data_IF_701366512732
#
_entry.id   IF_701366512732
#
_cell.length_a   1.000
_cell.length_b   1.000
_cell.length_c   1.000
_cell.angle_alpha   90.00
_cell.angle_beta   90.00
_cell.angle_gamma   90.00
#
_symmetry.space_group_name_H-M   'P 1'
#
loop_
_entity.id
_entity.type
_entity.pdbx_description
1 polymer ?
#
# COMPACT_ATOMS: atom_id res chain seq x y z
N UNK A 1 -8.05 -30.73 27.58
CA UNK A 1 -8.19 -29.30 27.95
C UNK A 1 -8.57 -28.25 26.45
N UNK A 2 -9.54 -28.06 26.74
CA UNK A 2 -10.46 -27.22 25.88
C UNK A 2 -9.52 -26.07 25.46
N UNK A 3 -8.45 -25.93 24.39
CA UNK A 3 -8.15 -24.75 23.79
C UNK A 3 -9.49 -23.82 23.48
N UNK A 4 -10.19 -23.24 24.01
CA UNK A 4 -10.88 -22.09 23.97
C UNK A 4 -10.18 -20.12 23.49
N UNK A 5 -9.50 -20.65 21.93
CA UNK A 5 -9.28 -18.83 22.21
C UNK A 5 -9.97 -18.31 22.90
N UNK A 6 -9.04 -16.94 23.35
CA UNK A 6 -9.57 -15.63 23.85
C UNK A 6 -10.50 -15.21 23.23
N UNK A 7 -11.74 -14.64 23.55
CA UNK A 7 -12.75 -14.16 23.07
C UNK A 7 -12.24 -12.66 22.16
N UNK A 8 -11.65 -13.32 20.51
CA UNK A 8 -11.25 -12.33 19.61
C UNK A 8 -11.98 -11.48 19.46
N UNK A 9 -11.81 -9.91 19.57
CA UNK A 9 -12.29 -8.59 19.49
C UNK A 9 -11.83 -8.25 17.97
N UNK A 10 -12.62 -6.76 17.35
CA UNK A 10 -12.59 -6.37 16.47
C UNK A 10 -12.54 -4.71 17.35
N UNK A 11 -11.87 -3.35 16.95
CA UNK A 11 -12.44 -1.88 17.10
C UNK A 11 -12.83 -1.70 15.69
N UNK A 12 -13.09 -2.57 14.86
CA UNK A 12 -13.07 -1.86 13.59
C UNK A 12 -14.74 -2.00 12.90
N UNK A 13 -15.41 -2.82 13.49
CA UNK A 13 -16.53 -3.25 12.67
C UNK A 13 -17.52 -3.28 14.29
N UNK A 14 -18.72 -3.29 14.29
CA UNK A 14 -19.77 -3.67 15.66
C UNK A 14 -21.01 -4.03 14.80
N UNK A 15 -21.81 -4.35 15.32
CA UNK A 15 -22.88 -4.43 14.57
C UNK A 15 -24.25 -4.41 15.86
N UNK A 16 -25.24 -4.14 15.26
CA UNK A 16 -26.76 -4.31 16.39
C UNK A 16 -27.77 -5.60 15.59
N UNK A 17 -29.04 -5.55 16.11
CA UNK A 17 -29.53 -6.13 15.24
C UNK A 17 -30.65 -5.96 13.65
N UNK A 18 -30.75 -3.91 14.00
CA UNK A 18 -30.82 -3.31 13.14
C UNK A 18 -29.73 -2.59 11.99
N UNK A 19 -28.10 -3.07 12.37
CA UNK A 19 -27.62 -2.03 11.30
C UNK A 19 -26.46 -2.81 11.89
N UNK A 20 -25.18 -2.18 11.21
CA UNK A 20 -23.31 -2.44 10.82
C UNK A 20 -23.07 -1.48 10.81
N UNK A 21 -21.71 -1.18 11.88
CA UNK A 21 -21.00 -0.16 12.02
C UNK A 21 -19.85 -0.61 11.85
N UNK A 22 -18.95 0.81 10.84
CA UNK A 22 -17.78 0.12 10.19
C UNK A 22 -17.20 1.48 11.13
N UNK A 23 -16.14 1.61 12.13
CA UNK A 23 -15.69 2.36 13.08
C UNK A 23 -16.85 3.26 13.75
N UNK A 24 -17.01 4.41 13.78
CA UNK A 24 -18.33 5.18 13.93
C UNK A 24 -19.46 5.47 12.75
N UNK A 25 -19.12 4.76 11.47
CA UNK A 25 -20.08 5.32 10.67
C UNK A 25 -21.06 3.74 10.12
N UNK A 26 -22.25 4.41 10.45
CA UNK A 26 -23.19 3.44 9.62
C UNK A 26 -23.02 2.50 8.14
N UNK A 27 -23.41 1.39 8.25
CA UNK A 27 -22.81 0.79 7.18
C UNK A 27 -23.33 1.14 5.92
N UNK A 28 -25.07 0.89 6.29
CA UNK A 28 -26.19 1.18 5.69
C UNK A 28 -26.39 2.56 5.29
N UNK A 29 -26.53 3.20 6.37
CA UNK A 29 -26.96 4.87 6.36
C UNK A 29 -25.64 5.71 5.55
N UNK A 30 -24.51 5.52 6.13
CA UNK A 30 -23.18 6.47 5.88
C UNK A 30 -22.42 6.06 4.88
N UNK A 31 -22.16 4.37 4.18
CA UNK A 31 -21.47 4.01 3.41
C UNK A 31 -22.23 3.92 2.34
N UNK A 32 -22.45 2.48 2.25
CA UNK A 32 -23.22 2.03 0.62
C UNK A 32 -24.07 2.79 -0.16
N UNK A 33 -23.15 3.36 -1.19
CA UNK A 33 -23.66 3.76 -2.10
C UNK A 33 -23.41 5.61 -1.91
N UNK A 34 -22.51 5.55 -1.21
CA UNK A 34 -21.88 7.26 -0.64
C UNK A 34 -20.92 7.61 -0.86
N UNK A 35 -19.37 6.50 -0.33
CA UNK A 35 -18.38 6.50 -0.78
C UNK A 35 -18.17 5.34 -1.75
N UNK A 36 -16.85 5.67 -2.26
CA UNK A 36 -15.88 5.09 -3.54
C UNK A 36 -15.48 3.84 -2.68
N UNK A 37 -14.73 2.89 -3.41
CA UNK A 37 -14.15 1.97 -2.98
C UNK A 37 -12.66 2.44 -2.59
N UNK A 38 -12.11 3.19 -3.02
CA UNK A 38 -11.27 4.32 -3.09
C UNK A 38 -10.85 5.00 -1.39
N UNK A 39 -12.09 5.55 -1.26
CA UNK A 39 -12.17 6.11 -0.19
C UNK A 39 -12.82 5.27 1.47
N UNK A 40 -13.55 3.62 1.30
CA UNK A 40 -13.97 2.80 1.90
C UNK A 40 -12.49 2.57 2.56
N UNK A 41 -11.18 2.04 1.39
CA UNK A 41 -9.81 1.80 1.67
C UNK A 41 -9.23 2.41 2.54
N UNK A 42 -9.55 3.76 2.06
CA UNK A 42 -8.55 4.51 2.76
C UNK A 42 -9.19 5.16 4.37
N UNK A 43 -10.46 4.69 4.42
CA UNK A 43 -11.35 5.05 5.91
C UNK A 43 -10.83 3.77 6.57
N UNK A 44 -10.99 2.45 5.85
CA UNK A 44 -10.57 0.98 6.76
C UNK A 44 -9.71 1.22 7.33
N UNK A 45 -8.06 1.63 6.67
CA UNK A 45 -6.76 1.48 7.00
C UNK A 45 -6.64 2.54 8.03
N UNK A 46 -7.04 3.95 8.01
CA UNK A 46 -6.51 5.27 8.35
C UNK A 46 -7.76 5.07 9.72
N UNK A 47 -8.87 5.44 9.72
CA UNK A 47 -10.10 5.47 10.38
C UNK A 47 -10.33 6.66 10.47
N UNK A 48 -10.13 7.43 9.36
CA UNK A 48 -10.85 8.51 9.17
C UNK A 48 -11.06 8.65 7.80
N UNK A 49 -12.12 9.22 6.97
CA UNK A 49 -12.55 10.27 5.80
C UNK A 49 -11.42 10.43 5.23
N UNK A 50 -11.24 10.40 3.63
CA UNK A 50 -10.27 10.75 3.09
C UNK A 50 -10.81 12.32 2.86
N UNK A 51 -9.78 13.40 2.40
CA UNK A 51 -10.24 14.45 1.38
C UNK A 51 -10.19 14.05 0.03
N UNK A 52 -10.57 15.41 -0.71
CA UNK A 52 -10.51 14.66 -2.22
C UNK A 52 -9.64 14.63 -3.17
N UNK A 53 -8.11 15.71 -2.74
CA UNK A 53 -6.87 15.37 -2.73
C UNK A 53 -5.90 14.09 -2.32
N UNK A 54 -6.63 13.39 -1.06
CA UNK A 54 -6.06 12.22 -0.43
C UNK A 54 -7.12 10.85 -1.73
N UNK A 55 -7.91 10.82 -1.78
CA UNK A 55 -8.88 9.94 -2.83
C UNK A 55 -8.06 10.20 -4.13
N UNK A 56 -7.94 10.94 -4.75
CA UNK A 56 -7.45 11.40 -6.04
C UNK A 56 -6.40 10.70 -6.21
N UNK A 57 -5.20 10.90 -5.42
CA UNK A 57 -3.71 10.35 -5.16
C UNK A 57 -3.88 9.03 -4.96
N UNK A 58 -4.41 8.22 -3.45
CA UNK A 58 -4.39 6.87 -3.75
C UNK A 58 -4.95 6.12 -4.69
N UNK A 59 -6.19 6.86 -5.50
CA UNK A 59 -6.99 6.24 -6.52
C UNK A 59 -5.80 6.08 -7.56
N UNK A 60 -4.77 7.20 -7.69
CA UNK A 60 -3.86 6.90 -9.18
C UNK A 60 -2.70 6.22 -8.70
N UNK A 61 -2.45 5.86 -7.14
CA UNK A 61 -1.31 4.88 -6.87
C UNK A 61 -1.99 3.50 -7.13
N UNK A 62 -3.08 3.67 -6.91
CA UNK A 62 -4.12 1.60 -7.41
C UNK A 62 -4.00 1.21 -8.59
N UNK A 63 -4.19 2.67 -9.74
CA UNK A 63 -4.28 2.40 -10.85
C UNK A 63 -3.15 2.00 -11.53
N UNK A 64 -1.78 2.85 -10.64
CA UNK A 64 -0.50 2.41 -11.30
C UNK A 64 -0.36 0.71 -10.49
N UNK A 65 -0.64 0.02 -9.96
CA UNK A 65 -0.82 -0.75 -9.67
C UNK A 65 -0.95 -2.03 -9.25
N UNK A 66 -2.13 -1.91 -10.36
CA UNK A 66 -3.16 -2.61 -11.22
C UNK A 66 -2.95 -3.85 -11.89
N UNK A 67 -1.23 -3.36 -12.72
CA UNK A 67 -1.12 -4.58 -13.91
C UNK A 67 0.04 -3.55 -14.13
N UNK A 68 1.53 -5.20 -13.66
CA UNK A 68 2.71 -4.99 -13.05
C UNK A 68 3.41 -5.72 -14.14
N UNK A 69 2.81 -6.52 -14.90
CA UNK A 69 3.24 -7.36 -15.76
C UNK A 69 3.91 -8.85 -15.21
N UNK A 70 4.69 -9.89 -15.71
CA UNK A 70 5.31 -10.84 -15.18
C UNK A 70 6.19 -10.52 -14.71
N UNK A 71 5.37 -9.80 -13.07
CA UNK A 71 6.56 -10.05 -11.50
C UNK A 71 6.55 -11.68 -10.97
N UNK A 72 7.71 -11.48 -9.72
CA UNK A 72 7.26 -12.95 -9.18
C UNK A 72 6.03 -13.67 -8.56
N UNK A 73 5.38 -11.97 -8.28
CA UNK A 73 3.87 -12.47 -7.52
C UNK A 73 3.14 -13.00 -8.90
N UNK A 74 2.65 -12.25 -9.87
CA UNK A 74 2.27 -12.71 -10.73
C UNK A 74 2.47 -14.23 -11.90
N UNK A 75 3.66 -14.65 -11.21
CA UNK A 75 4.42 -15.72 -12.03
C UNK A 75 3.77 -16.91 -10.66
N UNK A 76 3.85 -17.08 -9.61
CA UNK A 76 3.26 -17.51 -8.24
C UNK A 76 2.23 -17.70 -8.35
N UNK A 77 1.42 -16.84 -8.72
CA UNK A 77 -0.13 -16.80 -8.90
C UNK A 77 -0.25 -18.25 -9.98
N UNK A 78 0.17 -17.67 -10.96
CA UNK A 78 -0.04 -18.32 -12.18
C UNK A 78 0.34 -20.05 -12.40
N UNK A 79 1.52 -20.29 -11.43
CA UNK A 79 2.25 -21.45 -11.18
C UNK A 79 1.57 -21.97 -10.27
N UNK A 80 0.52 -21.67 -9.61
CA UNK A 80 -0.60 -22.55 -8.72
C UNK A 80 -1.62 -22.78 -8.91
N UNK A 81 -2.33 -21.56 -10.02
CA UNK A 81 -3.73 -21.74 -10.85
C UNK A 81 -3.37 -22.75 -11.68
N UNK A 82 -2.17 -23.14 -12.24
CA UNK A 82 -2.15 -24.30 -13.42
C UNK A 82 -2.22 -25.34 -12.69
N UNK A 83 -1.44 -25.86 -11.56
CA UNK A 83 -1.87 -26.72 -10.30
C UNK A 83 -3.12 -27.04 -10.24
N UNK A 84 -3.96 -25.96 -9.99
CA UNK A 84 -5.35 -26.34 -9.08
C UNK A 84 -6.00 -25.04 -9.51
N UNK A 85 -6.64 -25.25 -10.38
CA UNK A 85 -7.10 -24.03 -11.12
C UNK A 85 -8.87 -24.02 -10.12
N UNK A 86 -8.95 -24.77 -9.46
CA UNK A 86 -10.83 -24.84 -8.69
C UNK A 86 -10.58 -24.13 -7.10
N UNK A 87 -8.75 -23.89 -7.13
CA UNK A 87 -8.35 -23.16 -5.74
C UNK A 87 -7.92 -21.72 -5.66
N UNK A 88 -8.38 -20.89 -6.19
CA UNK A 88 -8.17 -19.30 -7.00
C UNK A 88 -7.75 -18.77 -5.60
N UNK A 89 -8.10 -18.88 -4.68
CA UNK A 89 -7.77 -18.14 -3.54
C UNK A 89 -6.75 -18.64 -3.37
N UNK A 90 -6.05 -19.70 -3.24
CA UNK A 90 -4.69 -20.27 -3.01
C UNK A 90 -3.53 -19.63 -4.42
N UNK A 91 -3.97 -19.24 -5.30
CA UNK A 91 -3.48 -18.54 -6.33
C UNK A 91 -2.66 -17.33 -6.07
N UNK A 92 -3.62 -16.83 -5.15
CA UNK A 92 -3.77 -15.00 -4.88
C UNK A 92 -2.95 -14.83 -3.86
N UNK A 93 -3.61 -15.73 -3.00
CA UNK A 93 -2.43 -16.25 -1.60
C UNK A 93 -0.77 -16.46 -2.33
N UNK A 94 -0.42 -17.63 -2.63
CA UNK A 94 0.39 -17.45 -3.21
C UNK A 94 1.39 -16.28 -4.46
N UNK A 95 0.75 -15.22 -4.77
CA UNK A 95 0.56 -13.74 -5.40
C UNK A 95 1.02 -12.74 -4.43
N UNK A 96 0.36 -12.89 -3.35
CA UNK A 96 0.70 -12.12 -2.09
C UNK A 96 1.85 -12.05 -1.31
N UNK A 97 2.16 -13.47 -0.75
CA UNK A 97 3.69 -14.14 -0.26
C UNK A 97 4.64 -13.62 -0.98
N UNK A 98 4.45 -13.47 -2.39
CA UNK A 98 5.55 -13.24 -3.92
C UNK A 98 5.63 -11.41 -3.74
N UNK A 99 5.23 -10.81 -2.77
CA UNK A 99 5.36 -9.05 -2.61
C UNK A 99 6.05 -9.64 -1.23
N UNK A 100 7.05 -8.61 -1.06
CA UNK A 100 8.31 -8.47 0.20
C UNK A 100 8.80 -7.31 -0.40
N UNK A 101 10.70 -7.25 0.44
CA UNK A 101 11.28 -5.97 0.42
C UNK A 101 12.07 -5.72 -0.72
N UNK A 102 12.32 -6.98 -1.84
CA UNK A 102 13.04 -6.97 -2.64
C UNK A 102 11.94 -6.58 -4.09
N UNK A 103 10.91 -6.66 -3.57
CA UNK A 103 10.16 -6.28 -4.72
C UNK A 103 8.32 -5.86 -3.56
N UNK A 104 7.94 -4.35 -4.35
CA UNK A 104 7.19 -3.72 -3.80
C UNK A 104 7.28 -3.16 -2.58
N UNK A 105 7.91 -3.95 -1.16
CA UNK A 105 8.16 -3.91 -0.02
C UNK A 105 9.30 -2.50 -0.08
N UNK A 106 9.53 -1.42 -1.04
CA UNK A 106 10.41 -0.67 -1.21
C UNK A 106 9.45 0.65 -0.92
N UNK A 107 8.45 0.45 -0.91
CA UNK A 107 7.97 1.64 -0.72
C UNK A 107 7.82 1.84 1.01
N UNK A 108 7.89 1.49 2.06
CA UNK A 108 7.80 1.22 3.21
C UNK A 108 9.25 1.66 3.65
N UNK A 109 10.33 1.10 3.13
CA UNK A 109 11.54 1.77 2.92
C UNK A 109 11.81 3.41 2.52
N UNK A 110 11.16 3.71 1.74
CA UNK A 110 11.17 5.11 1.06
C UNK A 110 10.52 5.68 1.67
N UNK A 111 9.19 5.58 2.56
CA UNK A 111 8.36 6.06 3.47
C UNK A 111 9.03 6.72 4.78
N UNK A 112 10.14 5.67 5.58
CA UNK A 112 10.93 5.84 6.39
C UNK A 112 12.05 6.87 6.24
N UNK A 113 12.43 6.95 4.96
CA UNK A 113 13.87 7.53 4.70
C UNK A 113 12.95 9.06 4.60
N UNK A 114 11.80 9.37 3.81
CA UNK A 114 10.74 10.66 4.02
C UNK A 114 10.46 10.82 5.14
N UNK A 115 10.04 10.33 6.18
CA UNK A 115 10.02 10.70 7.73
C UNK A 115 11.35 10.92 7.88
N UNK A 116 12.22 10.23 8.23
CA UNK A 116 13.43 10.45 8.51
C UNK A 116 14.34 12.20 8.18
N UNK A 117 13.66 12.28 6.54
CA UNK A 117 14.20 13.79 6.39
C UNK A 117 13.28 14.82 6.75
N UNK A 118 11.90 15.06 7.49
CA UNK A 118 10.99 15.38 7.39
C UNK A 118 10.83 15.79 9.03
N UNK A 119 11.40 14.57 9.57
CA UNK A 119 11.54 14.81 11.14
C UNK A 119 13.46 15.60 12.01
N UNK A 120 14.46 15.81 10.89
CA UNK A 120 15.35 16.03 10.37
C UNK A 120 15.52 17.65 12.00
N UNK A 121 16.19 17.63 12.56
CA UNK A 121 16.36 19.48 13.08
C UNK A 121 17.48 19.60 12.46
N UNK A 122 18.32 19.30 11.61
CA UNK A 122 19.37 19.52 10.60
C UNK A 122 18.67 20.24 9.46
N UNK A 123 17.47 20.65 8.93
CA UNK A 123 16.89 20.30 7.33
C UNK A 123 17.02 19.47 6.49
N UNK A 124 16.32 19.69 5.97
CA UNK A 124 15.90 18.20 4.68
C UNK A 124 16.47 18.11 3.58
N UNK A 125 17.40 19.68 3.54
CA UNK A 125 19.28 19.41 2.12
C UNK A 125 19.88 18.67 3.21
N UNK A 126 20.25 19.02 4.63
CA UNK A 126 21.61 18.21 5.22
C UNK A 126 21.42 16.74 5.07
N UNK A 127 19.88 16.94 5.93
CA UNK A 127 19.85 15.15 5.91
C UNK A 127 19.83 14.34 4.80
N UNK A 128 18.83 15.06 3.60
CA UNK A 128 19.17 14.28 2.03
C UNK A 128 20.38 14.15 2.23
N UNK A 129 21.69 14.92 1.87
CA UNK A 129 23.03 14.70 1.72
C UNK A 129 23.68 13.78 2.37
N UNK A 130 23.44 13.57 3.90
CA UNK A 130 23.38 12.46 5.00
C UNK A 130 23.22 11.08 4.58
N UNK A 131 21.79 11.24 4.50
CA UNK A 131 21.21 9.85 3.56
C UNK A 131 21.86 9.03 2.28
N UNK A 132 22.19 9.93 1.24
CA UNK A 132 22.76 9.73 0.23
C UNK A 132 24.08 9.01 0.29
N UNK A 133 25.09 9.66 1.09
CA UNK A 133 26.00 9.32 1.58
C UNK A 133 26.08 7.74 1.74
N UNK A 134 25.11 7.42 3.16
CA UNK A 134 25.47 6.43 3.87
C UNK A 134 25.32 5.26 2.89
N UNK A 135 23.56 5.76 1.80
CA UNK A 135 23.60 4.82 1.06
C UNK A 135 24.85 4.37 -0.17
N UNK A 136 25.58 5.40 -0.02
CA UNK A 136 26.33 5.62 -1.65
C UNK A 136 27.86 4.62 -0.95
N UNK A 137 27.82 4.91 0.51
CA UNK A 137 28.95 4.48 0.81
C UNK A 137 29.12 2.71 1.53
N UNK A 138 27.93 2.58 1.79
CA UNK A 138 27.09 1.27 1.95
C UNK A 138 26.98 0.26 0.49
N UNK A 139 26.89 1.13 -0.42
CA UNK A 139 26.68 0.44 -1.97
C UNK A 139 25.34 -0.29 -1.78
N UNK A 140 24.31 0.14 -1.17
CA UNK A 140 23.12 -0.34 -1.09
C UNK A 140 22.12 0.39 -2.21
N UNK A 141 21.10 -0.04 -2.50
CA UNK A 141 19.89 0.51 -3.19
C UNK A 141 19.40 1.61 -2.30
N UNK A 142 19.18 2.73 -3.25
CA UNK A 142 17.84 3.63 -1.95
C UNK A 142 16.50 4.08 -2.06
N UNK A 143 15.81 2.76 -1.38
CA UNK A 143 14.61 2.59 -1.26
C UNK A 143 13.65 3.88 -2.32
N UNK A 144 12.95 3.16 -3.37
CA UNK A 144 11.99 4.27 -4.03
C UNK A 144 12.45 4.87 -4.87
N UNK A 145 13.73 4.80 -5.30
CA UNK A 145 14.80 5.36 -6.10
C UNK A 145 14.52 3.85 -7.26
N UNK A 146 15.26 4.71 -8.80
CA UNK A 146 15.52 4.16 -9.63
C UNK A 146 14.75 2.63 -10.06
N UNK A 147 14.55 2.52 -11.54
CA UNK A 147 14.24 1.41 -12.04
C UNK A 147 14.98 0.43 -12.80
N UNK A 148 14.45 -0.75 -13.30
CA UNK A 148 15.48 -1.84 -14.04
C UNK A 148 15.58 -1.28 -15.25
N UNK A 149 14.58 -1.19 -16.12
CA UNK A 149 13.81 -0.67 -17.75
C UNK A 149 14.16 0.83 -17.80
N UNK A 150 13.36 1.54 -16.97
CA UNK A 150 12.84 2.86 -16.94
C UNK A 150 14.03 3.78 -16.96
N UNK A 151 14.86 5.00 -17.72
CA UNK A 151 16.00 5.35 -17.54
C UNK A 151 15.60 6.97 -18.50
N UNK A 152 16.37 7.95 -18.34
CA UNK A 152 16.61 8.58 -16.44
C UNK A 152 15.35 8.32 -15.85
N UNK A 153 14.08 8.63 -15.91
CA UNK A 153 12.87 8.51 -15.03
C UNK A 153 11.91 7.47 -15.39
N UNK A 154 11.42 6.82 -14.46
CA UNK A 154 10.05 6.10 -14.52
C UNK A 154 9.09 7.01 -14.98
N UNK A 155 7.78 6.53 -16.02
CA UNK A 155 6.77 8.02 -16.59
C UNK A 155 5.94 7.91 -15.81
N UNK A 156 5.80 7.00 -14.63
CA UNK A 156 4.77 6.47 -13.57
C UNK A 156 4.95 7.87 -12.56
N UNK A 157 6.12 7.90 -12.01
CA UNK A 157 6.41 8.36 -11.09
C UNK A 157 6.72 10.12 -11.29
N UNK A 158 6.98 10.36 -12.87
CA UNK A 158 6.97 11.61 -13.58
C UNK A 158 4.87 12.21 -13.16
N UNK A 159 4.25 11.15 -13.78
CA UNK A 159 2.67 11.51 -13.74
C UNK A 159 2.35 11.73 -12.08
N UNK A 160 2.76 10.86 -10.90
CA UNK A 160 2.43 10.46 -9.87
C UNK A 160 2.53 11.91 -9.17
N UNK A 161 3.87 12.59 -9.58
CA UNK A 161 4.66 13.54 -8.49
C UNK A 161 3.58 15.25 -9.45
N UNK A 162 3.59 14.80 -10.73
CA UNK A 162 2.80 16.44 -11.23
C UNK A 162 1.39 15.90 -10.82
N UNK A 163 0.88 15.23 -10.27
CA UNK A 163 -0.26 14.96 -9.91
C UNK A 163 -0.54 15.59 -8.90
N UNK A 164 0.43 15.33 -8.05
CA UNK A 164 0.24 16.15 -6.34
C UNK A 164 0.64 17.27 -6.39
N UNK A 165 1.00 18.24 -7.44
CA UNK A 165 1.30 19.70 -7.46
C UNK A 165 -0.14 20.23 -8.05
N UNK A 166 -1.06 19.47 -8.36
CA UNK A 166 -2.46 20.08 -8.70
C UNK A 166 -3.26 19.99 -7.48
#
# INVERSE_FOLDING_TARGET
MSFMPDKQTTSIATHTNEDIFIRDKSLCEDLIGKISFTEMSYFQITGRMPDPSQVKMLDACLVTLMEHGLTPSALSSRLIYSSSPEAMQAAVAAGLMGVGSVFAGTMEGCAELIRRLIDSSEGLEHEANVVASEFYQSKLPLPGFGHHLHKPDDPRSVRLLSLADE
#
